data_IF_756278570001
#
_entry.id   IF_756278570001
#
_cell.length_a   1.000
_cell.length_b   1.000
_cell.length_c   1.000
_cell.angle_alpha   90.00
_cell.angle_beta   90.00
_cell.angle_gamma   90.00
#
_symmetry.space_group_name_H-M   'P 1'
#
loop_
_entity.id
_entity.type
_entity.pdbx_description
1 polymer ?
#
# COMPACT_ATOMS: atom_id res chain seq x y z
N UNK A 1 -11.95 0.58 -1.61
CA UNK A 1 -11.77 0.70 -0.11
C UNK A 1 -12.67 2.32 0.30
N UNK A 2 -12.95 2.65 1.34
CA UNK A 2 -13.69 3.89 1.88
C UNK A 2 -12.98 4.05 2.84
N UNK A 3 -11.46 4.87 2.20
CA UNK A 3 -10.39 5.31 2.98
C UNK A 3 -10.73 6.59 4.23
N UNK A 4 -11.60 7.63 3.20
CA UNK A 4 -12.28 8.86 4.20
C UNK A 4 -12.54 8.66 5.45
N UNK A 5 -13.23 7.41 5.29
CA UNK A 5 -13.94 7.03 7.07
C UNK A 5 -12.71 7.28 8.26
N UNK A 6 -11.49 7.28 7.80
CA UNK A 6 -10.19 7.25 8.33
C UNK A 6 -9.05 8.46 8.53
N UNK A 7 -9.48 9.14 7.62
CA UNK A 7 -8.98 10.11 7.62
C UNK A 7 -8.99 11.60 8.52
N UNK A 8 -8.08 11.99 9.71
CA UNK A 8 -8.40 12.79 9.71
C UNK A 8 -8.58 14.36 9.02
N UNK A 9 -9.55 15.19 8.74
CA UNK A 9 -10.00 15.85 7.96
C UNK A 9 -9.41 17.66 8.55
N UNK A 10 -8.59 17.64 9.38
CA UNK A 10 -8.20 18.76 10.07
C UNK A 10 -6.94 18.50 9.97
N UNK A 11 -5.97 17.57 9.91
CA UNK A 11 -4.41 16.76 9.18
C UNK A 11 -4.35 17.05 8.15
N UNK A 12 -3.91 18.14 7.21
CA UNK A 12 -3.60 18.37 5.97
C UNK A 12 -2.51 17.32 5.17
N UNK A 13 -1.82 16.89 6.33
CA UNK A 13 -0.72 16.22 5.90
C UNK A 13 -1.16 14.65 5.77
N UNK A 14 -1.82 14.49 6.21
CA UNK A 14 -2.64 12.75 5.37
C UNK A 14 -4.11 13.48 4.77
N UNK A 15 -5.20 13.97 4.78
CA UNK A 15 -6.51 14.25 4.14
C UNK A 15 -5.98 14.44 2.78
N UNK A 16 -4.86 15.37 2.28
CA UNK A 16 -4.90 15.89 0.92
C UNK A 16 -3.94 14.68 0.59
N UNK A 17 -3.92 13.64 0.50
CA UNK A 17 -3.23 12.64 -0.12
C UNK A 17 -4.03 10.98 -0.16
N UNK A 18 -4.75 10.89 0.60
CA UNK A 18 -5.47 9.75 0.32
C UNK A 18 -6.85 9.72 0.01
N UNK A 19 -7.62 9.13 -0.19
CA UNK A 19 -9.24 8.96 -0.80
C UNK A 19 -9.63 7.29 -1.13
N UNK A 20 -10.85 7.57 -1.28
CA UNK A 20 -11.89 6.89 -1.50
C UNK A 20 -11.77 6.02 -3.45
N UNK A 21 -11.59 4.73 -3.51
CA UNK A 21 -11.53 4.25 -4.89
C UNK A 21 -12.16 2.43 -4.50
N UNK A 22 -12.27 2.08 -6.00
CA UNK A 22 -12.34 0.81 -6.16
C UNK A 22 -11.87 0.51 -7.26
N UNK A 23 -11.57 -1.07 -7.46
CA UNK A 23 -11.17 -1.85 -8.68
C UNK A 23 -11.39 -2.91 -8.47
N UNK A 24 -11.63 -3.96 -9.67
CA UNK A 24 -11.70 -5.22 -9.99
C UNK A 24 -10.91 -5.37 -11.48
N UNK A 25 -10.66 -6.68 -11.27
CA UNK A 25 -10.15 -7.53 -12.53
C UNK A 25 -11.10 -9.14 -12.96
N UNK A 26 -11.16 -9.34 -13.93
CA UNK A 26 -11.32 -10.98 -14.00
C UNK A 26 -10.29 -11.97 -14.66
N UNK A 27 -10.17 -12.82 -13.36
CA UNK A 27 -9.10 -13.35 -13.93
C UNK A 27 -9.60 -15.09 -14.71
N UNK A 28 -9.54 -15.35 -15.61
CA UNK A 28 -9.87 -16.49 -16.20
C UNK A 28 -8.47 -17.88 -16.68
N UNK A 29 -8.55 -18.82 -16.50
CA UNK A 29 -7.67 -20.00 -16.89
C UNK A 29 -7.73 -20.06 -18.74
N UNK A 30 -6.62 -19.74 -19.13
CA UNK A 30 -6.36 -19.86 -20.51
C UNK A 30 -4.88 -21.20 -20.87
N UNK A 31 -5.05 -21.93 -21.87
CA UNK A 31 -4.08 -22.77 -22.03
C UNK A 31 -2.95 -22.04 -23.07
N UNK A 32 -1.89 -22.02 -22.73
CA UNK A 32 -0.51 -21.96 -23.23
C UNK A 32 -0.63 -20.20 -23.32
N UNK A 33 0.60 -19.49 -23.96
CA UNK A 33 0.82 -17.80 -24.21
C UNK A 33 1.40 -17.27 -23.28
N UNK A 34 1.81 -16.30 -22.96
CA UNK A 34 2.64 -15.37 -21.75
C UNK A 34 2.50 -14.28 -21.56
N UNK A 35 0.86 -14.08 -21.23
CA UNK A 35 0.34 -12.79 -20.95
C UNK A 35 -0.58 -13.52 -19.16
N UNK A 36 -0.85 -12.17 -18.84
CA UNK A 36 -0.98 -12.16 -17.29
C UNK A 36 0.05 -11.88 -16.23
N UNK A 37 -0.03 -12.27 -15.22
CA UNK A 37 1.26 -11.92 -14.08
C UNK A 37 2.23 -12.96 -14.68
N UNK A 38 3.41 -12.43 -14.88
CA UNK A 38 4.67 -13.23 -15.41
C UNK A 38 5.41 -13.40 -14.09
N UNK A 39 5.16 -12.29 -12.99
CA UNK A 39 6.25 -12.16 -12.21
C UNK A 39 5.70 -11.17 -10.49
N UNK A 40 5.99 -11.84 -9.15
CA UNK A 40 5.53 -10.54 -8.75
C UNK A 40 6.70 -11.36 -7.12
N UNK A 41 6.66 -9.88 -6.73
CA UNK A 41 7.84 -9.46 -5.54
C UNK A 41 6.91 -9.40 -4.62
N UNK A 42 7.22 -9.63 -3.43
CA UNK A 42 6.18 -9.08 -2.05
C UNK A 42 7.61 -8.59 -0.73
N UNK A 43 7.19 -7.95 -0.54
CA UNK A 43 7.74 -7.58 1.01
C UNK A 43 7.07 -6.86 2.02
N UNK A 44 7.84 -6.85 3.38
CA UNK A 44 7.16 -6.25 4.67
C UNK A 44 7.97 -5.87 5.67
N UNK A 45 8.42 -4.77 5.82
CA UNK A 45 9.31 -4.24 6.73
C UNK A 45 8.38 -3.75 8.17
N UNK A 46 8.18 -5.05 9.29
CA UNK A 46 6.89 -4.13 10.38
C UNK A 46 7.93 -3.29 10.95
N UNK A 47 8.79 -3.44 11.30
CA UNK A 47 9.85 -2.38 12.02
C UNK A 47 9.23 -0.68 11.84
N UNK A 48 8.97 -0.55 10.82
CA UNK A 48 8.80 0.61 10.48
C UNK A 48 6.81 0.83 10.68
N UNK A 49 6.27 -0.09 11.06
CA UNK A 49 4.70 -0.16 11.34
C UNK A 49 4.01 1.20 12.04
N UNK A 50 5.32 2.11 13.03
CA UNK A 50 4.96 3.25 13.34
C UNK A 50 5.08 4.63 12.57
N UNK A 51 5.26 4.39 11.17
CA UNK A 51 5.57 5.13 10.20
C UNK A 51 4.20 6.05 9.24
N UNK A 52 3.24 4.82 9.61
CA UNK A 52 2.23 5.03 8.73
C UNK A 52 1.23 3.72 9.60
N UNK A 53 0.46 4.25 10.21
CA UNK A 53 -0.59 3.25 10.82
C UNK A 53 -2.03 4.33 11.19
N UNK A 54 -2.80 3.43 12.02
CA UNK A 54 -4.25 3.96 12.19
C UNK A 54 -4.11 3.77 13.84
N UNK A 55 -4.52 5.19 14.35
CA UNK A 55 -4.45 5.09 15.87
C UNK A 55 -5.35 4.58 16.72
N UNK A 56 -6.33 3.88 16.20
CA UNK A 56 -7.45 2.94 16.52
C UNK A 56 -8.09 2.47 16.01
N UNK A 57 -9.62 1.93 16.54
CA UNK A 57 -10.24 0.61 15.82
C UNK A 57 -11.14 0.00 16.61
N UNK A 58 -12.21 -0.86 16.21
CA UNK A 58 -13.10 -1.82 16.59
C UNK A 58 -12.64 -3.07 17.54
N UNK A 59 -11.13 -3.38 17.32
CA UNK A 59 -10.67 -4.70 18.19
C UNK A 59 -9.28 -3.77 19.17
N UNK A 60 -9.13 -2.68 18.76
CA UNK A 60 -8.36 -1.94 20.03
C UNK A 60 -9.17 -0.58 20.91
N UNK A 61 -9.58 0.01 20.33
CA UNK A 61 -10.12 1.80 21.33
C UNK A 61 -11.18 1.13 21.29
N UNK A 62 -12.02 0.37 20.23
CA UNK A 62 -13.56 0.56 20.34
C UNK A 62 -14.03 1.77 19.37
N UNK A 63 -12.97 2.34 19.10
CA UNK A 63 -13.84 3.74 18.48
C UNK A 63 -12.71 3.40 16.52
N UNK A 64 -13.70 4.53 16.26
CA UNK A 64 -13.14 4.66 14.60
C UNK A 64 -11.65 5.42 14.82
N UNK A 65 -10.51 4.73 14.53
CA UNK A 65 -9.20 5.52 14.43
C UNK A 65 -8.90 6.42 13.40
N UNK A 66 -7.87 7.38 13.11
CA UNK A 66 -7.67 7.93 12.44
C UNK A 66 -5.83 7.78 11.38
N UNK A 67 -5.77 7.69 10.12
CA UNK A 67 -4.60 7.50 9.83
C UNK A 67 -3.70 8.63 10.21
N UNK A 68 -2.55 8.09 10.84
CA UNK A 68 -1.35 8.79 10.90
C UNK A 68 0.21 8.62 10.16
N UNK A 69 0.52 9.09 9.78
CA UNK A 69 2.09 8.89 8.91
C UNK A 69 2.93 10.26 9.09
N UNK A 70 4.25 9.40 9.27
CA UNK A 70 5.54 10.59 8.86
C UNK A 70 5.81 10.59 7.66
N UNK A 71 4.87 11.34 6.83
CA UNK A 71 5.03 11.28 5.89
C UNK A 71 6.55 11.63 4.78
N UNK A 72 7.46 12.41 5.44
CA UNK A 72 8.89 12.14 4.52
C UNK A 72 9.43 11.35 4.79
N UNK A 73 9.21 10.14 5.71
CA UNK A 73 9.89 9.11 6.15
C UNK A 73 9.32 7.88 5.37
N UNK A 74 7.90 8.17 5.24
CA UNK A 74 7.37 7.09 4.50
C UNK A 74 7.64 7.19 2.94
N UNK A 75 7.96 8.67 2.38
CA UNK A 75 8.51 9.00 1.04
C UNK A 75 9.42 8.24 0.53
N UNK A 76 10.87 8.91 2.09
CA UNK A 76 12.31 8.78 1.40
C UNK A 76 12.20 6.62 1.83
N UNK A 77 11.41 5.73 1.95
CA UNK A 77 11.58 4.44 2.33
C UNK A 77 10.75 4.08 0.68
N UNK A 78 9.72 4.62 0.70
CA UNK A 78 8.66 4.20 -0.56
C UNK A 78 9.57 4.17 -1.65
N UNK A 79 10.61 5.30 -2.05
CA UNK A 79 11.07 5.98 -3.48
C UNK A 79 12.51 4.66 -3.58
N UNK A 80 13.06 4.33 -1.93
CA UNK A 80 14.17 2.92 -2.01
C UNK A 80 13.24 1.96 -2.38
N UNK A 81 12.21 2.01 -1.51
CA UNK A 81 11.22 -0.15 -1.74
C UNK A 81 10.81 0.03 -3.15
N UNK A 82 10.25 0.80 -3.70
CA UNK A 82 9.56 0.17 -4.67
C UNK A 82 10.69 0.48 -6.11
N UNK A 83 11.74 1.02 -5.80
CA UNK A 83 12.83 0.96 -7.14
C UNK A 83 13.50 -0.36 -6.65
N UNK A 84 13.60 -0.90 -6.11
CA UNK A 84 14.52 -1.97 -5.43
C UNK A 84 13.38 -3.37 -5.80
N UNK A 85 12.15 -2.94 -5.27
CA UNK A 85 10.68 -4.47 -5.95
C UNK A 85 11.02 -4.25 -7.47
N UNK A 86 10.76 -3.07 -8.11
CA UNK A 86 10.73 -3.45 -9.44
C UNK A 86 11.69 -3.80 -9.96
N UNK A 87 13.41 -3.46 -9.55
CA UNK A 87 14.68 -4.35 -10.16
C UNK A 87 14.43 -5.72 -9.95
N UNK A 88 13.97 -6.52 -8.82
CA UNK A 88 13.97 -7.46 -8.69
C UNK A 88 12.68 -8.03 -9.33
N UNK A 89 12.11 -7.31 -9.84
CA UNK A 89 10.94 -8.24 -10.44
C UNK A 89 11.40 -8.10 -12.58
N UNK A 90 11.81 -7.10 -12.90
CA UNK A 90 12.67 -7.39 -13.69
C UNK A 90 13.63 -7.84 -14.30
N UNK A 91 14.14 -8.59 -13.10
CA UNK A 91 15.94 -9.61 -13.02
C UNK A 91 14.62 -10.67 -13.57
N UNK A 92 13.78 -11.30 -12.62
CA UNK A 92 13.13 -12.79 -12.44
C UNK A 92 12.63 -13.16 -13.56
N UNK A 93 11.93 -11.34 -14.97
CA UNK A 93 11.56 -11.73 -16.13
C UNK A 93 12.24 -11.60 -16.96
N UNK A 94 13.47 -11.22 -17.18
CA UNK A 94 14.80 -10.98 -17.84
C UNK A 94 15.66 -12.61 -17.62
N UNK A 95 15.23 -13.12 -16.52
CA UNK A 95 16.36 -14.50 -16.21
C UNK A 95 15.79 -15.89 -16.74
#
# INVERSE_FOLDING_TARGET
ETFSRILDWDDRTTCVLFGDGAGAVVLSAETGGNRGVLASKLHAQGRYGDMLYVDGGPSTTGTVGHVRMHGREVFRHAVTNLAAVLGEVLDALLA
#
